data_IF_982505424922
#
_entry.id   IF_982505424922
#
_cell.length_a   1.000
_cell.length_b   1.000
_cell.length_c   1.000
_cell.angle_alpha   90.00
_cell.angle_beta   90.00
_cell.angle_gamma   90.00
#
_symmetry.space_group_name_H-M   'P 1'
#
loop_
_entity.id
_entity.type
_entity.pdbx_description
1 polymer ?
#
# COMPACT_ATOMS: atom_id res chain seq x y z
N UNK A 1 -10.67 -26.51 15.18
CA UNK A 1 -10.40 -25.71 14.51
C UNK A 1 -11.33 -25.84 12.75
N UNK A 2 -11.41 -27.53 12.46
CA UNK A 2 -12.32 -27.70 11.26
C UNK A 2 -13.45 -26.72 11.76
N UNK A 3 -14.31 -27.26 12.43
CA UNK A 3 -15.84 -26.51 12.57
C UNK A 3 -15.56 -25.11 12.19
N UNK A 4 -14.90 -24.09 12.68
CA UNK A 4 -14.80 -22.79 12.59
C UNK A 4 -14.51 -22.61 10.95
N UNK A 5 -13.60 -23.07 10.50
CA UNK A 5 -13.13 -23.26 9.08
C UNK A 5 -14.40 -23.81 8.27
N UNK A 6 -15.50 -24.70 8.32
CA UNK A 6 -16.28 -25.11 8.11
C UNK A 6 -17.49 -23.91 7.85
N UNK A 7 -17.63 -23.51 8.87
CA UNK A 7 -18.81 -22.13 9.34
C UNK A 7 -18.18 -21.07 8.19
N UNK A 8 -17.33 -20.77 8.64
CA UNK A 8 -16.89 -19.42 7.47
C UNK A 8 -16.98 -19.88 6.36
N UNK A 9 -16.45 -21.26 5.75
CA UNK A 9 -16.46 -21.99 4.06
C UNK A 9 -18.28 -21.65 3.54
N UNK A 10 -18.90 -22.49 4.09
CA UNK A 10 -20.12 -22.26 3.94
C UNK A 10 -20.93 -20.88 4.20
N UNK A 11 -20.40 -20.18 4.76
CA UNK A 11 -21.00 -18.60 4.86
C UNK A 11 -21.69 -17.78 3.57
N UNK A 12 -22.81 -17.85 3.12
CA UNK A 12 -23.23 -16.71 2.31
C UNK A 12 -22.97 -15.18 2.47
N UNK A 13 -22.16 -14.66 1.71
CA UNK A 13 -21.97 -13.25 1.95
C UNK A 13 -23.00 -12.64 1.26
N UNK A 14 -23.93 -12.78 0.61
CA UNK A 14 -24.40 -12.36 -0.26
C UNK A 14 -26.25 -12.05 0.81
N UNK A 15 -26.06 -12.78 1.76
CA UNK A 15 -27.06 -12.84 3.03
C UNK A 15 -26.84 -12.33 4.28
N UNK A 16 -25.42 -11.34 3.76
CA UNK A 16 -24.83 -10.57 5.12
C UNK A 16 -26.15 -9.39 5.35
N UNK A 17 -26.25 -8.99 6.46
CA UNK A 17 -26.86 -7.63 6.83
C UNK A 17 -26.41 -6.93 8.06
N UNK A 18 -25.65 -5.94 8.23
CA UNK A 18 -25.54 -4.88 6.41
C UNK A 18 -24.71 -5.43 5.48
N UNK A 19 -25.69 -4.79 4.32
CA UNK A 19 -24.39 -5.60 3.10
C UNK A 19 -22.85 -5.22 3.49
N UNK A 20 -22.52 -6.08 3.06
CA UNK A 20 -20.36 -6.04 2.98
C UNK A 20 -20.40 -4.15 2.30
N UNK A 21 -19.39 -4.04 3.37
CA UNK A 21 -19.08 -2.58 2.76
C UNK A 21 -17.43 -2.55 2.83
N UNK A 22 -16.46 -1.52 2.37
CA UNK A 22 -14.78 -1.12 2.68
C UNK A 22 -14.39 -1.36 4.09
N UNK A 23 -15.27 -1.53 5.36
CA UNK A 23 -15.06 -1.24 6.60
C UNK A 23 -14.51 -2.82 7.12
N UNK A 24 -13.48 -2.74 8.49
CA UNK A 24 -13.22 -3.78 8.73
C UNK A 24 -14.35 -4.78 9.61
N UNK A 25 -14.21 -6.09 8.55
CA UNK A 25 -15.38 -6.79 9.38
C UNK A 25 -15.94 -7.61 10.70
N UNK A 26 -16.36 -7.78 11.49
CA UNK A 26 -16.42 -8.52 12.70
C UNK A 26 -16.06 -9.74 12.98
N UNK A 27 -15.97 -10.56 11.92
CA UNK A 27 -16.02 -11.80 12.04
C UNK A 27 -14.35 -11.79 11.49
N UNK A 28 -13.97 -11.26 10.96
CA UNK A 28 -12.48 -11.34 10.52
C UNK A 28 -11.65 -10.61 11.82
N UNK A 29 -12.27 -9.75 12.76
CA UNK A 29 -11.90 -9.48 13.84
C UNK A 29 -11.82 -10.84 14.78
N UNK A 30 -12.51 -11.48 15.31
CA UNK A 30 -13.29 -12.79 16.14
C UNK A 30 -11.78 -13.81 15.56
N UNK A 31 -11.44 -14.10 13.92
CA UNK A 31 -10.46 -14.55 13.48
C UNK A 31 -9.36 -14.22 14.03
N UNK A 32 -9.09 -13.01 13.65
CA UNK A 32 -7.78 -12.61 13.89
C UNK A 32 -7.25 -12.52 15.70
N UNK A 33 -8.47 -12.21 16.60
CA UNK A 33 -8.37 -12.50 18.11
C UNK A 33 -7.79 -14.14 18.42
N UNK A 34 -8.91 -14.84 17.89
CA UNK A 34 -8.37 -16.03 17.90
C UNK A 34 -7.21 -16.55 17.27
N UNK A 35 -6.67 -16.65 16.15
CA UNK A 35 -5.50 -16.90 15.84
C UNK A 35 -4.38 -15.95 16.51
N UNK A 36 -4.88 -14.74 16.81
CA UNK A 36 -3.65 -14.37 17.88
C UNK A 36 -3.68 -15.02 19.02
N UNK A 37 -5.16 -15.56 20.05
CA UNK A 37 -4.47 -16.15 20.86
C UNK A 37 -3.80 -17.52 21.09
N UNK A 38 -4.11 -18.36 19.92
CA UNK A 38 -3.47 -19.57 19.56
C UNK A 38 -1.92 -19.33 19.11
N UNK A 39 -1.32 -18.17 18.86
CA UNK A 39 0.07 -18.22 18.75
C UNK A 39 0.57 -17.72 20.19
N UNK A 40 -0.15 -16.69 21.30
CA UNK A 40 0.61 -16.18 22.20
C UNK A 40 0.50 -17.56 23.12
N UNK A 41 -0.50 -18.24 22.89
CA UNK A 41 -0.24 -19.59 24.31
C UNK A 41 0.94 -20.51 23.15
N UNK A 42 0.77 -20.74 22.04
CA UNK A 42 1.82 -21.24 21.62
C UNK A 42 3.62 -20.84 22.18
N UNK A 43 3.73 -20.09 21.74
CA UNK A 43 4.99 -18.52 22.45
C UNK A 43 5.15 -19.31 23.77
N UNK A 44 4.09 -19.58 24.72
CA UNK A 44 4.09 -19.34 26.11
C UNK A 44 4.50 -20.62 26.96
N UNK A 45 3.83 -21.82 25.87
CA UNK A 45 4.24 -23.20 26.14
C UNK A 45 5.11 -23.66 25.49
N UNK A 46 6.01 -23.31 24.57
CA UNK A 46 6.42 -24.31 23.42
C UNK A 46 8.14 -23.61 23.12
N UNK A 47 7.98 -22.58 23.53
CA UNK A 47 9.07 -21.15 22.56
C UNK A 47 9.14 -21.21 20.99
N UNK A 48 8.10 -22.36 20.59
CA UNK A 48 7.98 -22.43 18.87
C UNK A 48 6.62 -22.92 18.78
N UNK A 49 5.92 -22.28 17.19
CA UNK A 49 5.04 -23.47 17.10
C UNK A 49 4.80 -24.66 16.74
N UNK A 50 4.19 -25.45 17.33
CA UNK A 50 4.34 -27.24 16.89
C UNK A 50 3.46 -27.39 15.04
N UNK A 51 4.37 -28.37 14.47
CA UNK A 51 3.81 -28.70 13.28
C UNK A 51 2.90 -28.63 12.87
N UNK A 52 1.51 -29.24 13.81
CA UNK A 52 -0.29 -29.33 13.36
C UNK A 52 -0.55 -28.25 13.37
N UNK A 53 -0.47 -27.49 14.78
CA UNK A 53 -0.82 -25.95 14.64
C UNK A 53 -0.32 -25.34 13.77
N UNK A 54 0.76 -25.19 13.01
CA UNK A 54 1.20 -24.32 11.92
C UNK A 54 0.47 -24.84 11.04
N UNK A 55 -0.11 -26.31 10.32
CA UNK A 55 -0.78 -26.50 9.36
C UNK A 55 -2.23 -26.17 9.48
N UNK A 56 -2.85 -26.13 10.72
CA UNK A 56 -4.32 -25.70 11.09
C UNK A 56 -4.30 -24.19 10.98
N UNK A 57 -2.85 -23.55 11.20
CA UNK A 57 -3.15 -21.95 10.98
C UNK A 57 -3.14 -21.76 9.72
N UNK A 58 -2.18 -22.22 8.69
CA UNK A 58 -2.24 -22.42 7.40
C UNK A 58 -3.25 -22.24 6.79
N UNK A 59 -4.30 -23.27 7.63
CA UNK A 59 -5.36 -23.94 6.32
C UNK A 59 -6.85 -22.43 6.89
N UNK A 60 -6.53 -22.24 8.46
CA UNK A 60 -7.51 -21.41 8.85
C UNK A 60 -6.95 -19.85 7.79
N UNK A 61 -6.23 -19.22 7.96
CA UNK A 61 -5.30 -18.06 6.67
C UNK A 61 -6.26 -18.46 5.57
N UNK A 62 -6.31 -19.60 4.94
CA UNK A 62 -6.83 -19.51 3.65
C UNK A 62 -8.13 -19.54 3.83
N UNK A 63 -8.98 -20.00 4.65
CA UNK A 63 -10.20 -19.54 4.68
C UNK A 63 -10.84 -18.43 4.82
N UNK A 64 -9.97 -17.42 5.53
CA UNK A 64 -10.06 -16.00 5.73
C UNK A 64 -9.89 -15.61 4.80
N UNK A 65 -8.60 -16.09 3.92
CA UNK A 65 -8.67 -14.94 2.88
C UNK A 65 -9.70 -15.68 1.76
N UNK A 66 -9.87 -16.69 1.48
CA UNK A 66 -11.49 -17.19 0.48
C UNK A 66 -12.55 -16.08 1.17
N UNK A 67 -13.10 -15.97 2.22
CA UNK A 67 -14.16 -15.51 2.74
C UNK A 67 -14.16 -14.17 2.50
N UNK A 68 -12.68 -13.27 2.91
CA UNK A 68 -12.30 -11.73 2.42
C UNK A 68 -12.64 -12.04 0.74
N UNK A 69 -12.20 -12.67 -0.07
CA UNK A 69 -12.29 -12.70 -1.57
C UNK A 69 -13.89 -12.43 -1.91
N UNK A 70 -14.43 -13.29 -1.09
CA UNK A 70 -16.16 -13.58 -0.96
C UNK A 70 -16.71 -12.32 -0.67
N UNK A 71 -16.56 -11.66 0.20
CA UNK A 71 -17.26 -10.27 0.47
C UNK A 71 -16.61 -9.21 -0.22
N UNK A 72 -15.26 -8.64 -1.08
CA UNK A 72 -15.05 -8.21 -1.41
C UNK A 72 -15.61 -8.03 -3.11
N UNK A 73 -15.63 -9.06 -3.36
CA UNK A 73 -16.45 -9.91 -4.63
C UNK A 73 -18.20 -8.92 -4.44
N UNK A 74 -18.62 -8.68 -3.45
CA UNK A 74 -20.00 -8.16 -3.39
C UNK A 74 -20.00 -6.09 -3.96
N UNK A 75 -18.49 -5.95 -3.54
CA UNK A 75 -18.25 -4.59 -4.00
C UNK A 75 -18.83 -4.13 -5.68
N UNK A 76 -19.29 -3.23 -6.10
CA UNK A 76 -19.08 -2.99 -6.94
C UNK A 76 -18.03 -2.04 -8.24
N UNK A 77 -17.15 -1.53 -7.22
CA UNK A 77 -15.95 -0.48 -7.50
C UNK A 77 -14.77 -1.78 -7.34
N UNK A 78 -13.64 -2.04 -8.24
CA UNK A 78 -12.26 -2.69 -8.06
C UNK A 78 -11.32 -1.91 -7.19
N UNK A 79 -11.77 -0.22 -6.33
CA UNK A 79 -10.96 0.40 -5.77
C UNK A 79 -11.94 0.04 -4.37
N UNK A 80 -12.92 0.07 -4.11
CA UNK A 80 -13.96 -0.76 -2.72
C UNK A 80 -13.21 -2.38 -2.60
N UNK A 81 -13.32 -3.09 -3.41
CA UNK A 81 -12.74 -3.63 -3.58
C UNK A 81 -11.11 -4.34 -2.56
N UNK A 82 -10.45 -3.30 -3.55
CA UNK A 82 -8.52 -3.14 -3.04
C UNK A 82 -8.90 -2.47 -1.49
N UNK A 83 -9.65 -1.20 -0.63
CA UNK A 83 -10.09 -0.91 -0.38
C UNK A 83 -10.23 -1.64 1.52
N UNK A 84 -11.47 -2.57 0.93
CA UNK A 84 -11.72 -3.69 1.79
C UNK A 84 -10.48 -4.39 2.33
N UNK A 85 -9.85 -5.14 1.26
CA UNK A 85 -8.76 -6.07 1.56
C UNK A 85 -7.98 -5.15 2.75
N UNK A 86 -7.50 -3.92 2.15
CA UNK A 86 -6.46 -3.58 2.92
C UNK A 86 -6.92 -2.96 4.07
N UNK A 87 -8.38 -2.61 4.44
CA UNK A 87 -9.06 -2.26 5.62
C UNK A 87 -8.76 -3.67 6.29
N UNK A 88 -9.78 -4.92 5.94
CA UNK A 88 -9.37 -5.96 6.75
C UNK A 88 -8.16 -6.83 7.57
N UNK A 89 -6.92 -6.13 6.34
CA UNK A 89 -5.78 -6.67 6.87
C UNK A 89 -5.05 -6.20 7.63
N UNK A 90 -5.36 -4.49 7.31
CA UNK A 90 -4.98 -3.75 8.48
C UNK A 90 -5.05 -4.41 10.41
N UNK A 91 -6.43 -4.10 10.31
CA UNK A 91 -7.61 -4.54 11.38
C UNK A 91 -6.53 -5.89 12.34
N UNK A 92 -6.45 -7.24 11.19
CA UNK A 92 -5.69 -8.14 11.31
C UNK A 92 -4.27 -8.17 11.74
N UNK A 93 -3.61 -7.44 11.16
CA UNK A 93 -1.96 -6.90 11.50
C UNK A 93 -2.22 -6.21 12.92
N UNK A 94 -3.04 -5.13 13.24
CA UNK A 94 -2.86 -4.42 14.59
C UNK A 94 -3.76 -5.08 15.47
N UNK A 95 -3.87 -5.93 15.87
CA UNK A 95 -4.50 -7.05 16.73
C UNK A 95 -3.34 -8.03 16.57
N UNK A 96 -2.34 -8.15 15.61
CA UNK A 96 -1.45 -9.03 15.77
C UNK A 96 -0.42 -8.33 16.66
N UNK A 97 -0.18 -7.04 16.18
CA UNK A 97 0.77 -6.61 16.58
C UNK A 97 0.82 -5.78 18.31
N UNK A 98 -0.88 -6.00 19.10
CA UNK A 98 -0.83 -5.21 20.16
C UNK A 98 -0.74 -6.26 21.03
N UNK A 99 -1.00 -7.86 20.44
CA UNK A 99 -1.10 -8.94 21.40
C UNK A 99 0.22 -10.00 20.96
N UNK A 100 0.87 -10.19 20.12
CA UNK A 100 1.66 -11.33 19.41
C UNK A 100 2.96 -10.36 18.98
N UNK A 101 3.60 -9.88 20.06
CA UNK A 101 4.82 -9.37 19.89
C UNK A 101 6.04 -9.77 18.92
N UNK A 102 5.98 -10.96 18.98
CA UNK A 102 6.83 -12.16 18.07
C UNK A 102 6.55 -11.88 16.68
N UNK A 103 7.36 -11.99 16.27
CA UNK A 103 7.41 -12.66 14.70
C UNK A 103 6.89 -13.77 14.42
N UNK A 104 6.26 -14.47 13.81
CA UNK A 104 5.04 -15.51 13.16
C UNK A 104 4.91 -15.24 11.32
N UNK A 105 4.95 -16.48 10.75
CA UNK A 105 4.40 -16.49 9.58
C UNK A 105 3.39 -16.13 9.01
N UNK A 106 2.71 -16.08 9.98
CA UNK A 106 1.00 -15.38 9.62
C UNK A 106 1.52 -13.71 10.03
N UNK A 107 1.87 -13.65 10.42
CA UNK A 107 2.02 -11.79 10.51
C UNK A 107 2.91 -11.14 9.09
N UNK A 108 4.41 -12.60 8.68
CA UNK A 108 4.46 -11.78 7.65
C UNK A 108 3.36 -12.12 6.35
N UNK A 109 2.83 -13.08 6.61
CA UNK A 109 1.85 -13.80 5.10
C UNK A 109 0.79 -12.50 5.04
N UNK A 110 0.30 -12.18 6.24
CA UNK A 110 -1.08 -10.82 5.88
C UNK A 110 -0.18 -9.88 5.56
N UNK A 111 0.77 -9.29 5.69
CA UNK A 111 1.77 -8.33 5.76
C UNK A 111 1.96 -8.32 3.96
N UNK A 112 2.22 -9.36 3.53
CA UNK A 112 3.09 -9.27 2.22
C UNK A 112 1.35 -9.21 1.50
N UNK A 113 0.66 -9.77 2.15
CA UNK A 113 -0.63 -9.73 1.27
C UNK A 113 -1.43 -8.38 1.65
N UNK A 114 -1.57 -7.72 2.25
CA UNK A 114 -1.81 -5.89 2.59
C UNK A 114 -0.72 -5.47 1.77
N UNK A 115 0.71 -5.69 1.72
CA UNK A 115 1.34 -4.78 0.95
C UNK A 115 0.92 -5.19 -0.71
N UNK A 116 0.83 -6.53 -1.39
CA UNK A 116 0.22 -6.55 -2.42
C UNK A 116 -1.33 -5.32 -2.92
N UNK A 117 -2.19 -5.64 -2.03
CA UNK A 117 -3.33 -4.95 -2.28
C UNK A 117 -3.05 -3.25 -2.04
N UNK A 118 -2.20 -2.98 -1.27
CA UNK A 118 -1.64 -1.65 -1.62
C UNK A 118 -0.96 -0.82 -2.65
N UNK A 119 -0.14 -2.07 -3.30
CA UNK A 119 0.29 -1.38 -4.64
C UNK A 119 -0.65 -1.39 -5.59
N UNK A 120 -1.65 -2.94 -5.72
CA UNK A 120 -2.69 -3.02 -6.61
C UNK A 120 -3.54 -1.59 -6.94
N UNK A 121 -4.01 -1.37 -5.63
CA UNK A 121 -4.41 -0.25 -5.33
C UNK A 121 -3.64 1.46 -5.40
N UNK A 122 -2.46 1.72 -5.45
CA UNK A 122 -1.74 2.33 -5.93
C UNK A 122 -1.68 2.71 -7.73
N UNK A 123 -1.06 1.46 -8.27
CA UNK A 123 -1.51 1.30 -9.67
C UNK A 123 -2.63 1.05 -10.06
N UNK A 124 -4.19 1.22 -9.46
CA UNK A 124 -5.02 1.19 -10.53
C UNK A 124 -5.54 2.93 -9.82
N UNK A 125 -5.04 4.14 -9.26
CA UNK A 125 -5.14 5.34 -8.73
C UNK A 125 -4.06 6.54 -9.75
N UNK A 126 -2.78 5.60 -9.93
CA UNK A 126 -1.83 6.10 -10.67
C UNK A 126 -2.15 5.95 -12.32
N UNK A 127 -2.64 5.08 -12.84
CA UNK A 127 -2.96 4.57 -14.16
C UNK A 127 -3.96 5.51 -14.70
N UNK A 128 -4.96 6.52 -14.36
CA UNK A 128 -5.74 7.57 -14.97
C UNK A 128 -4.95 8.62 -14.93
N UNK A 129 -3.82 9.37 -14.55
CA UNK A 129 -2.90 9.91 -14.43
C UNK A 129 -1.76 9.83 -15.63
N UNK A 130 -1.12 8.54 -15.46
CA UNK A 130 0.48 8.81 -15.56
C UNK A 130 0.49 7.08 -16.78
N UNK A 131 -1.08 6.64 -16.89
CA UNK A 131 -1.23 5.67 -17.88
C UNK A 131 -0.11 5.41 -18.95
N UNK A 132 0.08 6.71 -19.67
CA UNK A 132 0.83 6.72 -21.21
C UNK A 132 2.61 6.65 -20.69
N UNK A 133 2.39 7.40 -19.77
CA UNK A 133 4.09 7.35 -18.90
C UNK A 133 4.66 5.77 -18.23
N UNK A 134 3.60 5.40 -18.04
CA UNK A 134 3.74 3.90 -17.67
C UNK A 134 4.16 2.86 -18.54
N UNK A 135 3.22 2.71 -19.31
CA UNK A 135 2.98 1.79 -20.13
C UNK A 135 4.29 2.42 -21.25
N UNK A 136 4.67 3.22 -21.62
CA UNK A 136 5.71 3.36 -22.50
C UNK A 136 6.74 3.16 -21.73
N UNK A 137 7.67 3.24 -20.63
CA UNK A 137 8.51 3.11 -19.35
C UNK A 137 8.27 1.12 -19.65
N UNK A 138 7.45 0.66 -19.27
CA UNK A 138 7.02 -0.56 -19.68
C UNK A 138 7.49 -1.59 -20.86
N UNK A 139 7.76 -0.55 -21.92
CA UNK A 139 7.55 -1.27 -23.34
C UNK A 139 8.92 -0.84 -23.74
N UNK A 140 9.23 0.51 -22.70
CA UNK A 140 10.93 0.68 -23.90
C UNK A 140 11.89 -0.03 -23.24
N UNK A 141 11.92 -0.49 -21.89
CA UNK A 141 12.84 -0.88 -21.30
C UNK A 141 13.31 -2.07 -21.80
N UNK A 142 12.45 -3.38 -21.93
CA UNK A 142 12.90 -4.34 -22.37
C UNK A 142 13.08 -4.55 -23.60
N UNK A 143 12.96 -3.43 -24.29
CA UNK A 143 13.48 -3.26 -25.74
C UNK A 143 15.06 -2.90 -25.75
N UNK A 144 15.45 -1.64 -24.71
CA UNK A 144 17.10 -1.02 -24.27
C UNK A 144 17.87 -2.69 -24.12
N UNK A 145 17.24 -3.49 -22.86
CA UNK A 145 17.78 -4.59 -22.03
C UNK A 145 18.21 -5.19 -23.76
N UNK A 146 17.30 -5.97 -24.91
CA UNK A 146 17.55 -6.57 -25.82
C UNK A 146 18.31 -5.80 -26.67
N UNK A 147 18.58 -4.46 -26.72
CA UNK A 147 19.22 -4.24 -27.44
C UNK A 147 18.53 -4.01 -29.02
N UNK A 148 16.97 -3.64 -28.95
CA UNK A 148 15.84 -3.16 -30.35
C UNK A 148 16.22 -1.86 -30.56
N UNK A 149 17.41 -1.39 -30.69
CA UNK A 149 17.01 -0.07 -30.99
C UNK A 149 16.43 0.38 -32.24
N UNK A 150 15.50 -0.08 -33.49
CA UNK A 150 14.62 0.25 -34.28
C UNK A 150 13.84 -0.21 -33.94
N UNK A 151 13.31 -0.53 -33.03
CA UNK A 151 11.74 -0.62 -32.34
C UNK A 151 11.47 0.78 -31.37
N UNK A 152 12.74 1.02 -30.75
CA UNK A 152 12.50 2.39 -30.38
C UNK A 152 12.21 3.73 -31.05
N UNK A 153 13.36 3.52 -32.22
CA UNK A 153 13.40 4.82 -33.37
C UNK A 153 11.62 5.16 -33.33
N UNK A 154 10.38 4.02 -33.57
CA UNK A 154 9.16 4.14 -33.93
C UNK A 154 8.71 5.39 -32.18
N UNK A 155 9.10 5.21 -31.63
CA UNK A 155 8.28 6.46 -30.76
C UNK A 155 8.82 7.46 -30.91
N UNK A 156 10.12 7.94 -31.36
CA UNK A 156 10.81 9.54 -31.65
C UNK A 156 10.19 9.92 -32.86
N UNK A 157 9.32 9.60 -33.74
CA UNK A 157 8.41 10.31 -34.81
C UNK A 157 9.40 10.54 -35.56
N UNK A 158 10.81 10.11 -35.70
CA UNK A 158 11.47 10.04 -37.17
C UNK A 158 10.93 8.84 -38.35
N UNK A 159 10.15 8.54 -38.35
CA UNK A 159 9.57 7.17 -39.03
C UNK A 159 8.25 7.25 -39.64
N UNK A 160 7.33 7.93 -38.85
CA UNK A 160 5.53 7.68 -39.51
C UNK A 160 4.69 9.38 -38.32
N UNK A 161 5.61 10.44 -38.59
CA UNK A 161 5.13 11.91 -37.61
C UNK A 161 4.14 11.43 -36.69
N UNK A 162 4.03 10.36 -35.99
CA UNK A 162 3.45 10.18 -35.17
C UNK A 162 4.81 10.58 -34.10
N UNK A 163 5.22 12.17 -33.20
CA UNK A 163 6.06 11.89 -31.68
C UNK A 163 5.54 11.81 -30.35
N UNK A 164 5.21 10.26 -30.11
CA UNK A 164 4.93 9.50 -28.85
C UNK A 164 5.08 10.12 -27.67
N UNK A 165 6.69 9.81 -27.66
CA UNK A 165 7.71 10.63 -26.80
C UNK A 165 7.15 12.28 -26.43
N UNK A 166 7.49 13.53 -27.67
CA UNK A 166 7.06 14.56 -27.39
C UNK A 166 5.71 14.59 -26.72
N UNK A 167 4.45 13.65 -27.09
CA UNK A 167 3.17 14.19 -26.55
C UNK A 167 3.28 13.26 -25.10
N UNK A 168 4.09 12.58 -24.43
CA UNK A 168 4.20 11.82 -23.47
C UNK A 168 4.90 13.07 -22.68
N UNK A 169 6.21 13.22 -23.08
CA UNK A 169 6.91 14.73 -22.09
C UNK A 169 5.71 16.05 -21.75
N UNK A 170 5.53 16.31 -23.05
CA UNK A 170 4.48 17.92 -23.36
C UNK A 170 3.18 17.13 -22.06
N UNK A 171 2.33 16.29 -22.09
CA UNK A 171 1.15 15.89 -21.29
C UNK A 171 1.56 16.05 -19.88
N UNK A 172 3.07 15.11 -19.54
CA UNK A 172 2.94 14.87 -17.62
C UNK A 172 3.74 16.83 -17.74
N UNK A 173 4.41 17.23 -18.26
CA UNK A 173 4.96 18.71 -17.79
C UNK A 173 3.64 19.66 -17.99
N UNK A 174 2.96 19.80 -18.47
CA UNK A 174 1.62 20.54 -17.94
C UNK A 174 0.68 20.30 -16.93
N UNK A 175 0.33 18.59 -16.96
CA UNK A 175 -0.47 17.50 -15.88
C UNK A 175 0.05 17.38 -14.51
N UNK A 176 1.13 16.89 -14.43
CA UNK A 176 1.68 16.92 -12.94
C UNK A 176 1.19 16.75 -12.14
N UNK A 177 1.49 18.07 -11.76
CA UNK A 177 0.88 18.96 -10.33
C UNK A 177 -0.42 18.47 -9.83
N UNK A 178 -1.33 18.46 -11.13
CA UNK A 178 -2.44 18.74 -11.17
C UNK A 178 -3.14 17.15 -10.69
N UNK A 179 -2.58 16.27 -11.26
CA UNK A 179 -2.59 14.50 -11.30
C UNK A 179 -2.16 14.21 -10.14
N UNK A 180 -1.15 14.58 -9.25
CA UNK A 180 -0.73 14.27 -8.10
C UNK A 180 -1.55 15.29 -6.92
N UNK A 181 -2.04 15.91 -7.28
CA UNK A 181 -3.39 16.96 -6.48
C UNK A 181 -4.74 15.96 -6.57
N UNK A 182 -4.96 15.47 -7.69
CA UNK A 182 -6.05 14.25 -7.68
C UNK A 182 -6.26 13.12 -6.95
N UNK A 183 -4.80 12.55 -7.55
CA UNK A 183 -4.26 11.03 -6.74
C UNK A 183 -4.52 11.18 -4.99
N UNK A 184 -3.95 12.57 -4.38
CA UNK A 184 -4.01 12.67 -3.11
C UNK A 184 -5.11 12.32 -3.06
N UNK A 185 -6.28 13.49 -3.56
CA UNK A 185 -7.39 13.74 -3.07
C UNK A 185 -8.24 12.29 -3.15
N UNK A 186 -8.21 11.40 -3.99
CA UNK A 186 -8.53 10.05 -4.29
C UNK A 186 -8.03 8.84 -3.05
N UNK A 187 -6.75 8.64 -2.91
CA UNK A 187 -6.43 8.25 -1.33
C UNK A 187 -6.81 8.49 -0.19
N UNK A 188 -7.50 9.90 -0.12
CA UNK A 188 -8.05 10.74 0.99
C UNK A 188 -9.26 10.39 1.27
N UNK A 189 -10.31 10.15 0.13
CA UNK A 189 -11.61 9.64 0.09
C UNK A 189 -11.46 8.40 0.44
N UNK A 190 -10.83 7.28 -0.28
CA UNK A 190 -10.94 6.05 -0.08
C UNK A 190 -10.57 6.01 1.30
N UNK A 191 -9.74 6.19 1.95
CA UNK A 191 -9.78 6.34 3.53
C UNK A 191 -10.20 6.82 4.44
N UNK A 192 -11.22 8.33 4.20
CA UNK A 192 -11.48 9.09 5.43
C UNK A 192 -12.29 8.44 6.37
N UNK A 193 -13.05 7.68 5.92
CA UNK A 193 -14.08 6.71 6.83
C UNK A 193 -13.68 5.94 7.64
N UNK A 194 -12.20 6.14 8.08
CA UNK A 194 -11.28 5.71 8.82
C UNK A 194 -11.48 6.60 10.49
N UNK A 195 -11.45 7.92 10.10
CA UNK A 195 -11.58 9.26 10.86
C UNK A 195 -12.72 9.06 11.28
N UNK A 196 -14.05 9.28 11.11
CA UNK A 196 -15.04 8.52 11.61
C UNK A 196 -15.52 7.90 12.25
N UNK A 197 -14.32 7.16 11.87
CA UNK A 197 -14.60 5.60 13.14
C UNK A 197 -13.96 5.97 14.83
N UNK A 198 -12.88 6.92 14.56
CA UNK A 198 -11.70 7.29 15.73
C UNK A 198 -13.04 7.75 16.68
N UNK A 199 -13.85 9.16 16.25
CA UNK A 199 -14.72 9.59 16.69
C UNK A 199 -16.05 8.94 17.58
N UNK A 200 -16.44 7.80 17.92
CA UNK A 200 -16.95 7.21 18.48
C UNK A 200 -16.13 6.68 20.11
N UNK A 201 -15.06 7.11 20.72
CA UNK A 201 -14.44 7.32 21.63
C UNK A 201 -13.79 8.66 22.30
N UNK A 202 -14.63 9.72 22.38
CA UNK A 202 -14.30 11.16 22.87
C UNK A 202 -15.03 10.72 24.36
N UNK A 203 -14.20 10.35 25.23
CA UNK A 203 -14.30 10.49 26.63
C UNK A 203 -15.00 12.01 27.14
N UNK A 204 -15.58 12.13 27.55
CA UNK A 204 -16.68 13.44 27.92
C UNK A 204 -15.62 14.51 28.54
N UNK A 205 -15.50 15.73 27.34
CA UNK A 205 -14.75 16.32 28.00
C UNK A 205 -13.97 16.79 29.62
N UNK A 206 -12.42 16.89 29.64
CA UNK A 206 -11.80 17.82 30.34
C UNK A 206 -10.65 16.92 30.67
N UNK A 207 -9.46 16.59 30.05
CA UNK A 207 -8.01 16.52 30.41
C UNK A 207 -7.15 17.06 29.67
N UNK A 208 -6.04 17.98 30.32
CA UNK A 208 -5.15 18.61 29.31
C UNK A 208 -3.98 17.64 29.13
N UNK A 209 -3.62 17.83 27.93
CA UNK A 209 -2.55 17.04 27.07
C UNK A 209 -1.14 17.35 27.55
N UNK A 210 -0.20 16.17 27.79
CA UNK A 210 1.08 16.27 27.81
C UNK A 210 1.51 15.45 27.59
N UNK A 211 2.54 16.13 26.87
CA UNK A 211 3.75 15.20 25.60
C UNK A 211 4.15 14.13 25.34
N UNK A 212 3.92 13.46 24.25
CA UNK A 212 4.04 12.08 23.79
C UNK A 212 5.47 12.01 23.20
N UNK A 213 6.29 11.42 24.01
CA UNK A 213 7.96 10.44 22.60
C UNK A 213 7.10 9.58 21.85
N UNK A 214 7.95 9.28 20.95
CA UNK A 214 7.74 8.87 19.84
C UNK A 214 8.18 7.10 19.49
N UNK A 215 7.67 6.18 19.95
CA UNK A 215 8.09 4.98 19.30
C UNK A 215 8.21 4.46 18.35
N UNK A 216 8.84 3.93 17.42
CA UNK A 216 9.29 2.51 16.59
C UNK A 216 8.41 3.04 15.37
N UNK A 217 9.86 2.84 14.01
CA UNK A 217 9.06 2.86 12.39
C UNK A 217 8.89 1.74 12.20
N UNK A 218 8.00 1.40 10.85
CA UNK A 218 7.23 0.73 10.34
C UNK A 218 8.80 0.26 8.91
N UNK A 219 9.73 0.69 8.88
CA UNK A 219 10.65 0.65 7.94
C UNK A 219 12.26 0.09 8.82
N UNK A 220 12.00 -0.68 8.52
CA UNK A 220 13.56 -1.54 8.69
C UNK A 220 13.64 -3.28 8.18
N UNK A 221 13.04 -3.45 7.05
CA UNK A 221 14.00 -4.63 6.30
C UNK A 221 13.51 -4.72 4.41
N UNK A 222 14.61 -4.82 3.93
CA UNK A 222 15.17 -3.84 2.61
C UNK A 222 14.57 -4.30 1.52
N UNK A 223 13.96 -3.26 1.13
CA UNK A 223 14.03 -2.75 -0.63
C UNK A 223 14.02 -1.56 -1.03
N UNK A 224 14.41 -0.41 0.76
CA UNK A 224 13.62 0.80 -0.14
C UNK A 224 14.81 1.64 1.04
N UNK A 225 16.28 1.05 1.21
CA UNK A 225 16.93 1.90 1.91
C UNK A 225 17.78 2.44 0.44
N UNK A 226 17.46 3.97 0.19
CA UNK A 226 18.42 4.62 -0.54
C UNK A 226 18.02 5.83 -0.93
N UNK A 227 16.62 6.19 -0.56
CA UNK A 227 16.26 7.73 -1.16
C UNK A 227 16.04 8.85 0.30
N UNK A 228 15.70 7.93 1.83
CA UNK A 228 16.02 9.61 2.90
C UNK A 228 16.44 8.52 3.69
N UNK A 229 17.49 8.70 3.71
CA UNK A 229 18.43 8.32 5.42
C UNK A 229 18.35 9.42 6.13
N UNK A 230 18.16 9.58 7.23
CA UNK A 230 18.98 9.81 8.24
C UNK A 230 19.25 8.88 9.62
N UNK A 231 20.33 9.16 10.19
CA UNK A 231 21.34 8.06 11.63
C UNK A 231 20.55 9.17 12.58
N UNK A 232 20.11 7.67 13.56
CA UNK A 232 20.67 8.57 14.71
C UNK A 232 20.05 6.74 15.58
N UNK A 233 21.02 6.61 16.84
CA UNK A 233 21.40 5.54 17.11
C UNK A 233 20.87 5.26 18.37
N UNK A 234 20.89 4.37 19.21
CA UNK A 234 19.69 3.82 19.88
C UNK A 234 20.29 4.42 21.42
N UNK A 235 19.19 4.38 22.42
CA UNK A 235 18.77 3.98 23.42
C UNK A 235 17.06 3.89 24.33
N UNK A 236 17.10 2.56 24.98
CA UNK A 236 15.92 2.28 25.31
C UNK A 236 14.79 2.40 26.90
N UNK A 237 14.11 2.82 25.98
CA UNK A 237 13.22 2.18 27.51
C UNK A 237 11.30 2.63 27.42
N UNK A 238 10.80 1.79 28.14
CA UNK A 238 9.26 2.46 29.03
C UNK A 238 7.96 2.34 27.51
N UNK A 239 6.99 1.27 27.82
CA UNK A 239 5.81 0.83 27.38
C UNK A 239 4.81 1.91 27.72
N UNK A 240 3.75 2.34 26.53
CA UNK A 240 2.45 2.55 27.07
C UNK A 240 1.43 2.86 26.05
N UNK A 241 0.81 2.21 25.82
CA UNK A 241 -0.23 1.81 24.79
C UNK A 241 -0.94 2.88 23.80
N UNK A 242 -1.14 3.11 22.92
CA UNK A 242 -1.86 4.38 22.16
C UNK A 242 -2.59 3.81 21.38
N UNK A 243 -4.20 3.64 21.66
CA UNK A 243 -5.22 2.77 20.94
C UNK A 243 -5.66 3.97 19.79
N UNK A 244 -4.40 4.86 19.16
CA UNK A 244 -5.11 6.23 18.21
C UNK A 244 -4.00 6.18 17.01
N UNK A 245 -3.27 4.99 16.63
CA UNK A 245 -2.08 5.87 15.81
C UNK A 245 -1.89 4.85 14.61
N UNK A 246 -2.60 3.92 14.66
CA UNK A 246 -3.18 2.05 13.74
C UNK A 246 -3.74 3.04 12.08
N UNK A 247 -5.03 4.03 12.22
CA UNK A 247 -4.99 4.52 11.39
C UNK A 247 -4.58 5.54 10.46
N UNK A 248 -3.51 5.91 11.16
CA UNK A 248 -2.49 7.26 11.07
C UNK A 248 -1.65 6.80 9.97
N UNK A 249 -1.11 5.68 10.88
CA UNK A 249 0.34 5.18 9.86
C UNK A 249 -0.37 4.34 8.63
N UNK A 250 -1.78 3.30 8.40
CA UNK A 250 -1.71 2.85 6.92
C UNK A 250 -1.98 3.64 6.43
N UNK A 251 -2.73 5.15 6.49
CA UNK A 251 -2.88 6.44 5.39
C UNK A 251 -1.26 6.27 5.38
N UNK A 252 -0.44 6.87 6.13
CA UNK A 252 1.19 6.94 5.11
C UNK A 252 1.43 6.10 4.54
N UNK A 253 1.12 4.18 4.79
CA UNK A 253 1.45 3.52 4.05
C UNK A 253 1.01 3.55 2.54
N UNK A 254 -0.12 3.57 2.03
CA UNK A 254 -0.64 4.04 1.14
C UNK A 254 -0.39 5.15 0.22
N UNK A 255 0.18 6.17 1.35
CA UNK A 255 0.46 7.86 0.44
C UNK A 255 2.07 7.43 0.19
N UNK A 256 2.69 6.69 1.08
CA UNK A 256 4.35 6.37 0.73
C UNK A 256 4.28 5.69 -0.27
N UNK A 257 3.49 4.58 -0.72
CA UNK A 257 3.80 3.63 -1.55
C UNK A 257 3.07 4.64 -2.96
N UNK A 258 1.88 5.02 -3.39
CA UNK A 258 1.72 5.93 -4.14
C UNK A 258 2.99 6.73 -4.69
N UNK A 259 3.46 8.27 -3.43
CA UNK A 259 4.39 9.00 -4.37
C UNK A 259 6.17 8.26 -4.75
N UNK A 260 6.61 6.86 -3.43
CA UNK A 260 7.08 6.10 -4.29
C UNK A 260 7.05 6.14 -5.68
N UNK A 261 6.17 4.97 -5.75
CA UNK A 261 5.98 4.92 -7.51
C UNK A 261 6.22 5.57 -8.02
N UNK A 262 5.58 6.46 -8.19
CA UNK A 262 5.50 8.53 -9.19
C UNK A 262 6.65 8.47 -9.28
N UNK A 263 7.65 8.10 -8.26
CA UNK A 263 8.90 9.00 -8.22
C UNK A 263 10.15 8.16 -9.29
N UNK A 264 9.63 6.65 -8.77
CA UNK A 264 10.26 5.62 -9.83
C UNK A 264 9.50 5.42 -11.03
N UNK A 265 8.84 5.70 -11.77
CA UNK A 265 8.27 5.62 -12.80
C UNK A 265 8.72 6.64 -13.48
N UNK A 266 8.90 8.05 -13.18
CA UNK A 266 9.72 9.51 -13.53
C UNK A 266 11.07 8.82 -13.73
N UNK A 267 11.34 8.27 -12.27
CA UNK A 267 13.12 8.08 -12.48
C UNK A 267 13.70 6.65 -13.96
N UNK A 268 12.55 5.93 -14.08
CA UNK A 268 13.12 5.04 -15.22
C UNK A 268 12.00 5.30 -16.49
N UNK A 269 11.35 6.43 -16.44
CA UNK A 269 10.62 7.35 -17.53
C UNK A 269 12.43 7.91 -17.86
N UNK A 270 13.04 9.31 -17.14
CA UNK A 270 14.20 9.86 -17.45
C UNK A 270 14.98 9.56 -18.15
N UNK A 271 15.76 7.86 -17.67
CA UNK A 271 16.27 7.00 -17.73
C UNK A 271 16.07 6.31 -19.52
N UNK A 272 15.01 6.14 -19.66
CA UNK A 272 14.56 5.37 -20.57
C UNK A 272 15.05 6.64 -21.89
N UNK A 273 14.65 8.07 -21.64
CA UNK A 273 14.86 9.03 -22.54
C UNK A 273 15.93 9.31 -22.47
N UNK A 274 17.09 8.68 -22.10
CA UNK A 274 18.65 8.77 -21.92
C UNK A 274 19.19 8.07 -22.78
N UNK A 275 18.58 7.22 -23.14
CA UNK A 275 18.90 6.32 -24.54
C UNK A 275 19.34 7.04 -25.98
N UNK A 276 20.38 6.62 -26.34
CA UNK A 276 21.07 7.62 -27.51
C UNK A 276 20.10 7.90 -28.76
N UNK A 277 19.05 6.89 -28.91
CA UNK A 277 17.67 7.30 -29.78
C UNK A 277 16.77 8.75 -29.96
N UNK A 278 16.65 8.81 -28.48
CA UNK A 278 16.44 9.90 -27.97
C UNK A 278 17.08 11.15 -28.23
N UNK A 279 18.01 11.14 -28.13
CA UNK A 279 19.27 12.30 -27.59
C UNK A 279 19.31 14.01 -28.52
N UNK A 280 18.05 13.30 -29.58
CA UNK A 280 18.35 14.51 -30.76
C UNK A 280 16.62 15.04 -30.65
N UNK A 281 15.95 14.45 -29.99
CA UNK A 281 14.62 15.01 -29.47
C UNK A 281 14.78 16.25 -28.64
N UNK A 282 14.25 17.56 -29.43
CA UNK A 282 14.30 18.72 -28.45
C UNK A 282 13.53 19.38 -27.18
N UNK A 283 12.48 17.62 -26.94
CA UNK A 283 11.46 17.90 -26.28
C UNK A 283 11.70 17.53 -24.66
N UNK A 284 13.18 17.06 -25.16
CA UNK A 284 13.47 16.42 -23.58
C UNK A 284 13.96 17.68 -22.80
N UNK A 285 14.22 18.82 -23.52
CA UNK A 285 14.42 20.25 -22.74
C UNK A 285 13.48 20.89 -21.65
N UNK A 286 11.80 19.83 -21.82
CA UNK A 286 10.58 19.94 -21.17
C UNK A 286 10.52 19.41 -20.34
N UNK A 287 11.59 18.16 -20.29
CA UNK A 287 11.23 17.06 -18.56
C UNK A 287 11.48 18.26 -17.37
N UNK A 288 10.49 18.06 -16.30
CA UNK A 288 10.32 18.22 -15.29
C UNK A 288 11.65 17.80 -14.39
N UNK A 289 11.88 18.64 -13.60
CA UNK A 289 13.32 18.51 -12.91
C UNK A 289 12.77 17.35 -11.60
N UNK A 290 13.16 15.77 -11.38
CA UNK A 290 13.02 15.25 -10.46
C UNK A 290 12.54 15.85 -8.87
N UNK A 291 13.62 16.63 -8.81
CA UNK A 291 13.81 17.60 -7.42
C UNK A 291 12.24 18.25 -7.07
N UNK A 292 11.99 18.96 -8.35
CA UNK A 292 10.43 19.84 -8.44
C UNK A 292 9.46 18.66 -7.79
N UNK A 293 9.45 17.49 -8.34
CA UNK A 293 8.35 16.51 -8.40
C UNK A 293 8.19 16.38 -6.66
N UNK A 294 9.80 15.76 -6.38
CA UNK A 294 9.83 15.50 -5.18
C UNK A 294 9.66 16.78 -4.09
N UNK A 295 9.98 17.65 -4.04
CA UNK A 295 9.59 18.80 -3.47
C UNK A 295 7.94 18.93 -3.35
N UNK A 296 7.24 18.93 -4.64
CA UNK A 296 5.88 18.95 -4.51
C UNK A 296 5.00 17.46 -3.65
N UNK A 297 5.99 16.27 -3.71
CA UNK A 297 5.30 15.07 -3.29
C UNK A 297 5.19 15.48 -1.63
N UNK A 298 6.27 16.06 -0.97
CA UNK A 298 6.82 16.32 0.50
C UNK A 298 5.49 17.37 1.07
N UNK A 299 5.09 17.47 0.31
CA UNK A 299 4.04 18.59 0.58
C UNK A 299 2.70 17.90 1.46
N UNK A 300 2.30 16.54 0.51
CA UNK A 300 1.16 15.89 0.88
C UNK A 300 1.72 14.63 1.98
N UNK A 301 2.93 14.58 2.80
CA UNK A 301 3.42 14.19 3.40
C UNK A 301 2.33 14.61 4.88
N UNK A 302 1.79 13.72 5.77
CA UNK A 302 1.22 13.84 6.79
C UNK A 302 2.54 15.26 8.33
N UNK A 303 1.96 16.12 7.77
CA UNK A 303 2.72 16.78 9.41
C UNK A 303 1.82 16.31 10.36
N UNK A 304 2.72 15.56 11.25
CA UNK A 304 2.57 15.32 12.50
C UNK A 304 3.74 15.83 13.47
#
# INVERSE_FOLDING_TARGET
MDLHNSSLRDFDVRKMQPQPDTRPHYILRRYAEFTCALLICSQASFRCIDPRLQRCLSKQQAEIENFLNRLAGQMASPVQKLVCFINNYDLILTIFEERATFDSKEKSSFWESQQRRINEYVDLMLRPHFGDLIAFVNECEPLIEQGHKQLLTSYSGARFHFNRVGTIVRSFSVNWKRSVDAVNREIVYSFTNFKNGTNILQPPNGYEEKEAHPVFCYCDRPTAVLLFGNNRTSKHDGDSATTGIAPIWKFQCVFQAAFTQIVQYYHRFSKVLSHEVFAENAVLKELVNIHHIMVELKKYKPVY
#
